data_IF_081373912643
#
_entry.id   IF_081373912643
#
_cell.length_a   1.000
_cell.length_b   1.000
_cell.length_c   1.000
_cell.angle_alpha   90.00
_cell.angle_beta   90.00
_cell.angle_gamma   90.00
#
_symmetry.space_group_name_H-M   'P 1'
#
loop_
_entity.id
_entity.type
_entity.pdbx_description
1 polymer ?
#
# COMPACT_ATOMS: atom_id res chain seq x y z
N UNK A 1 6.08 12.71 16.48
CA UNK A 1 6.90 11.88 16.09
C UNK A 1 8.06 12.17 15.15
N UNK A 2 9.18 11.94 15.38
CA UNK A 2 9.73 12.62 13.90
C UNK A 2 11.28 11.50 13.38
N UNK A 3 11.23 11.64 12.22
CA UNK A 3 11.55 10.58 11.47
C UNK A 3 13.09 11.36 10.67
N UNK A 4 13.53 12.33 11.56
CA UNK A 4 14.52 13.02 11.35
C UNK A 4 16.12 12.41 10.70
N UNK A 5 16.35 12.49 9.42
CA UNK A 5 17.29 11.60 8.64
C UNK A 5 16.95 9.90 8.49
N UNK A 6 15.76 9.84 8.64
CA UNK A 6 15.49 8.48 7.71
C UNK A 6 14.72 8.62 6.46
N UNK A 7 15.34 7.51 5.76
CA UNK A 7 15.22 7.22 4.20
C UNK A 7 14.02 6.62 4.34
N UNK A 8 12.66 7.12 3.25
CA UNK A 8 11.73 6.55 2.85
C UNK A 8 11.33 5.93 1.17
N UNK A 9 11.24 4.99 0.89
CA UNK A 9 10.13 4.84 -0.42
C UNK A 9 9.14 4.41 0.18
N UNK A 10 8.39 5.03 -1.02
CA UNK A 10 6.85 4.55 -0.83
C UNK A 10 6.47 3.92 -2.49
N UNK A 11 5.90 2.76 -2.83
CA UNK A 11 5.71 2.58 -4.15
C UNK A 11 4.34 2.88 -4.25
N UNK A 12 3.84 3.26 -5.63
CA UNK A 12 2.26 4.13 -6.19
C UNK A 12 2.58 5.17 -5.16
N UNK A 13 3.23 6.16 -5.06
CA UNK A 13 3.37 7.39 -4.41
C UNK A 13 2.86 8.66 -5.10
N UNK A 14 2.74 8.20 -6.27
CA UNK A 14 1.21 9.41 -7.26
C UNK A 14 0.01 10.13 -6.91
N UNK A 15 -0.67 9.12 -6.07
CA UNK A 15 -1.96 9.49 -5.96
C UNK A 15 -2.71 8.74 -4.51
N UNK A 16 -3.60 8.97 -4.14
CA UNK A 16 -4.49 8.25 -2.84
C UNK A 16 -3.62 8.78 -1.32
N UNK A 17 -3.66 6.94 -0.56
CA UNK A 17 -2.96 6.56 0.38
C UNK A 17 -1.55 6.95 0.22
N UNK A 18 -0.83 6.55 -1.21
CA UNK A 18 0.98 7.03 -1.52
C UNK A 18 1.28 8.14 -1.26
N UNK A 19 0.32 9.51 -1.84
CA UNK A 19 0.49 10.65 -2.27
C UNK A 19 0.08 10.86 -0.82
N UNK A 20 -0.63 10.66 -0.06
CA UNK A 20 -0.71 10.76 1.73
C UNK A 20 0.48 10.26 2.67
N UNK A 21 0.28 9.09 2.48
CA UNK A 21 1.88 8.17 2.93
C UNK A 21 3.14 9.71 2.51
N UNK A 22 3.06 9.90 1.33
CA UNK A 22 4.59 10.44 1.58
C UNK A 22 4.47 12.08 1.61
N UNK A 23 3.25 12.78 1.26
CA UNK A 23 3.72 13.70 2.58
C UNK A 23 3.48 13.75 4.26
N UNK A 24 2.90 12.91 4.90
CA UNK A 24 2.88 12.57 5.99
C UNK A 24 4.26 12.35 6.51
N UNK A 25 4.73 11.15 5.72
CA UNK A 25 6.45 10.63 5.99
C UNK A 25 7.48 11.96 5.61
N UNK A 26 7.71 12.80 5.24
CA UNK A 26 8.23 14.25 4.83
C UNK A 26 8.20 15.37 5.95
N UNK A 27 6.92 15.47 6.12
CA UNK A 27 6.25 16.09 6.89
C UNK A 27 6.59 15.65 8.46
N UNK A 28 6.98 14.36 8.73
CA UNK A 28 7.68 14.06 9.76
C UNK A 28 9.42 13.98 10.02
N UNK A 29 9.89 14.74 8.80
CA UNK A 29 11.59 15.44 8.75
C UNK A 29 11.91 13.99 8.10
N UNK A 30 10.99 13.09 7.05
CA UNK A 30 11.79 12.24 6.69
C UNK A 30 12.67 12.21 5.21
N UNK A 31 13.36 12.24 4.54
CA UNK A 31 13.57 12.16 3.04
C UNK A 31 13.17 11.18 2.24
N UNK A 32 11.92 11.09 1.48
CA UNK A 32 11.34 10.24 0.57
C UNK A 32 11.70 10.12 -0.67
N UNK A 33 11.49 8.73 -0.96
CA UNK A 33 11.57 8.98 -2.16
C UNK A 33 10.05 7.70 -3.20
N UNK A 34 9.40 8.40 -3.59
CA UNK A 34 8.39 7.67 -4.71
C UNK A 34 8.46 7.07 -5.28
N UNK A 35 7.42 6.15 -5.56
CA UNK A 35 7.85 5.32 -6.93
C UNK A 35 6.63 5.13 -7.34
N UNK A 36 6.53 4.91 -8.69
CA UNK A 36 5.32 4.58 -10.01
C UNK A 36 5.73 4.69 -10.95
N UNK A 37 4.63 4.40 -12.18
CA UNK A 37 4.90 4.56 -13.62
C UNK A 37 4.40 5.50 -14.23
N UNK A 38 4.08 6.49 -13.48
CA UNK A 38 3.38 8.11 -14.18
C UNK A 38 4.33 9.29 -13.22
N UNK A 39 5.45 9.42 -14.90
CA UNK A 39 6.10 10.59 -13.87
C UNK A 39 5.01 11.92 -13.38
N UNK A 40 4.53 12.33 -14.33
CA UNK A 40 3.57 13.28 -13.96
C UNK A 40 2.48 13.03 -12.49
N UNK A 41 2.48 12.50 -12.33
CA UNK A 41 1.99 12.35 -11.22
C UNK A 41 2.69 12.00 -9.54
N UNK A 42 3.45 11.52 -9.88
CA UNK A 42 5.10 11.58 -8.86
C UNK A 42 5.65 12.79 -8.65
N UNK A 43 5.92 13.65 -9.90
CA UNK A 43 6.46 15.43 -9.84
C UNK A 43 5.34 15.92 -9.35
N UNK A 44 4.22 16.14 -9.10
CA UNK A 44 3.10 16.91 -8.58
C UNK A 44 2.93 16.70 -7.30
N UNK A 45 2.98 15.11 -7.08
CA UNK A 45 3.38 14.96 -5.61
C UNK A 45 4.63 15.45 -5.16
N UNK A 46 5.91 15.15 -5.12
CA UNK A 46 6.93 15.84 -5.19
C UNK A 46 7.07 17.41 -4.99
N UNK A 47 6.49 18.66 -5.82
CA UNK A 47 6.10 19.62 -5.31
C UNK A 47 5.71 19.79 -4.37
N UNK A 48 4.81 19.30 -3.73
CA UNK A 48 4.16 19.31 -2.72
C UNK A 48 4.76 19.25 -0.88
N UNK A 49 5.81 18.90 -1.35
CA UNK A 49 6.88 18.06 0.36
C UNK A 49 7.97 18.69 0.00
N UNK A 50 8.68 19.26 0.58
CA UNK A 50 10.34 19.13 0.93
C UNK A 50 10.86 17.92 1.01
N UNK A 51 11.62 17.71 0.69
CA UNK A 51 12.54 16.16 0.47
C UNK A 51 11.89 15.05 -0.07
N UNK A 52 11.13 15.01 -0.99
CA UNK A 52 10.58 14.00 -2.20
C UNK A 52 10.82 14.30 -3.33
N UNK A 53 11.41 13.05 -3.03
CA UNK A 53 11.82 12.44 -4.86
C UNK A 53 11.22 11.66 -5.44
N UNK A 54 11.16 11.82 -6.99
CA UNK A 54 10.54 10.80 -7.67
C UNK A 54 11.16 10.20 -8.53
N UNK A 55 10.38 8.46 -9.03
CA UNK A 55 11.43 7.69 -9.30
C UNK A 55 10.18 7.01 -10.59
N UNK A 56 10.77 6.75 -11.44
CA UNK A 56 9.57 5.69 -12.30
C UNK A 56 9.98 4.21 -12.23
N UNK A 57 8.61 3.56 -11.88
CA UNK A 57 8.93 2.29 -11.62
C UNK A 57 8.07 1.51 -12.03
N UNK A 58 8.05 0.20 -12.64
CA UNK A 58 6.82 -0.52 -12.72
C UNK A 58 7.20 -1.86 -11.54
N UNK A 59 6.25 -2.03 -10.65
CA UNK A 59 6.64 -2.59 -9.58
C UNK A 59 6.43 -4.38 -9.79
N UNK A 60 5.89 -4.68 -11.55
CA UNK A 60 5.82 -5.82 -11.80
C UNK A 60 6.83 -6.62 -12.38
N UNK A 61 7.86 -5.44 -12.78
CA UNK A 61 8.78 -5.67 -13.50
C UNK A 61 10.21 -5.99 -12.35
N UNK A 62 10.75 -6.78 -12.50
CA UNK A 62 12.36 -6.99 -11.49
C UNK A 62 13.17 -6.14 -11.97
N UNK A 63 13.71 -5.81 -13.14
CA UNK A 63 14.63 -4.98 -13.36
C UNK A 63 14.35 -3.50 -12.85
N UNK A 64 13.21 -3.08 -13.60
CA UNK A 64 12.37 -1.94 -13.27
C UNK A 64 12.91 -1.74 -11.48
N UNK A 65 12.13 -2.63 -10.49
CA UNK A 65 12.38 -2.78 -9.25
C UNK A 65 13.86 -2.52 -8.86
N UNK A 66 14.57 -3.38 -9.05
CA UNK A 66 16.24 -2.99 -9.23
C UNK A 66 16.54 -1.46 -9.31
N UNK A 67 16.63 -1.17 -10.53
CA UNK A 67 16.83 0.12 -10.99
C UNK A 67 16.48 1.37 -9.73
N UNK A 68 14.75 1.38 -9.71
CA UNK A 68 14.36 1.84 -8.17
C UNK A 68 14.99 1.90 -7.28
N UNK A 69 15.26 1.01 -6.43
CA UNK A 69 16.37 0.95 -5.93
C UNK A 69 17.54 1.69 -5.56
N UNK A 70 18.32 1.33 -6.72
CA UNK A 70 19.76 1.85 -7.30
C UNK A 70 19.52 3.40 -7.38
N UNK A 71 18.12 4.03 -7.76
CA UNK A 71 18.49 5.43 -8.03
C UNK A 71 17.89 6.39 -6.34
N UNK A 72 17.25 5.29 -5.48
CA UNK A 72 16.86 5.82 -4.40
C UNK A 72 18.21 5.75 -2.98
N UNK A 73 19.01 4.89 -3.29
CA UNK A 73 20.01 4.74 -2.93
C UNK A 73 19.65 4.18 -1.40
N UNK A 74 20.43 3.70 -0.32
CA UNK A 74 20.29 3.30 1.08
C UNK A 74 18.76 4.04 1.94
N UNK A 75 18.24 2.72 1.93
CA UNK A 75 17.07 3.20 2.71
C UNK A 75 16.18 2.87 4.25
N UNK A 76 15.67 3.08 5.18
CA UNK A 76 15.82 3.02 6.43
C UNK A 76 14.05 2.34 6.00
N UNK A 77 12.86 2.59 5.68
CA UNK A 77 11.77 2.52 5.83
C UNK A 77 11.28 2.25 4.41
N UNK A 78 10.49 0.93 3.70
CA UNK A 78 10.10 0.40 2.17
C UNK A 78 8.64 0.62 2.27
N UNK A 79 7.65 1.34 2.02
CA UNK A 79 6.41 1.08 1.90
C UNK A 79 6.03 0.62 0.61
N UNK A 80 5.34 -0.77 0.66
CA UNK A 80 4.91 -1.52 -0.58
C UNK A 80 3.25 -1.02 -0.61
N UNK A 81 2.75 0.24 -1.08
CA UNK A 81 1.72 1.10 -1.34
C UNK A 81 1.04 0.61 -2.98
N UNK A 82 1.89 0.71 -3.82
CA UNK A 82 1.36 0.44 -5.09
C UNK A 82 0.34 -1.05 -5.10
N UNK A 83 -0.65 -0.75 -5.88
CA UNK A 83 -1.92 -1.45 -6.02
C UNK A 83 -2.51 -1.29 -7.35
N UNK A 84 -3.93 -2.00 -7.46
CA UNK A 84 -5.09 -1.97 -8.46
C UNK A 84 -5.82 -2.50 -7.96
N UNK A 85 -7.08 -2.51 -8.37
CA UNK A 85 -8.38 -2.84 -8.16
C UNK A 85 -9.05 -3.41 -9.60
N UNK A 86 -9.45 -4.62 -9.67
CA UNK A 86 -10.51 -5.05 -10.56
C UNK A 86 -11.85 -5.97 -9.41
N UNK A 87 -12.99 -5.69 -10.51
CA UNK A 87 -14.27 -6.67 -9.98
C UNK A 87 -14.40 -7.61 -11.14
N UNK A 88 -15.06 -8.79 -11.40
CA UNK A 88 -15.32 -10.03 -11.88
C UNK A 88 -15.93 -11.08 -11.56
N UNK A 89 -16.85 -11.66 -12.10
CA UNK A 89 -17.34 -13.32 -11.04
C UNK A 89 -16.46 -14.04 -11.58
N UNK A 90 -16.52 -14.55 -10.57
CA UNK A 90 -15.02 -15.90 -10.78
C UNK A 90 -15.25 -16.18 -11.74
N UNK A 91 -16.71 -17.17 -12.51
CA UNK A 91 -16.59 -17.82 -13.59
C UNK A 91 -16.02 -17.02 -14.71
N UNK A 92 -16.23 -15.63 -14.99
CA UNK A 92 -15.39 -14.66 -16.15
C UNK A 92 -14.44 -13.98 -15.76
N UNK A 93 -13.48 -14.17 -14.56
CA UNK A 93 -12.42 -13.56 -14.54
C UNK A 93 -11.36 -14.40 -15.70
N UNK A 94 -10.65 -13.82 -16.33
CA UNK A 94 -9.60 -14.26 -17.31
C UNK A 94 -8.15 -14.68 -16.56
N UNK A 95 -7.41 -15.51 -17.03
CA UNK A 95 -5.96 -15.74 -16.75
C UNK A 95 -5.50 -15.05 -16.45
N UNK A 96 -5.17 -14.15 -17.23
CA UNK A 96 -4.66 -12.95 -17.81
C UNK A 96 -4.81 -11.63 -16.76
N UNK A 97 -6.63 -11.76 -16.47
CA UNK A 97 -6.77 -10.62 -15.30
C UNK A 97 -6.54 -11.25 -13.60
N UNK A 98 -6.49 -12.31 -13.68
CA UNK A 98 -5.80 -13.22 -12.65
C UNK A 98 -4.42 -12.57 -12.54
N UNK A 99 -3.40 -13.01 -13.56
CA UNK A 99 -2.23 -12.98 -13.36
C UNK A 99 -1.59 -11.13 -13.14
N UNK A 100 -2.64 -10.83 -14.12
CA UNK A 100 -2.11 -9.11 -13.52
C UNK A 100 -2.42 -8.66 -11.84
N UNK A 101 -3.54 -9.08 -11.44
CA UNK A 101 -3.98 -9.04 -10.52
C UNK A 101 -2.97 -9.22 -8.86
N UNK A 102 -2.34 -10.57 -9.12
CA UNK A 102 -1.27 -11.30 -8.62
C UNK A 102 -0.05 -10.06 -9.12
N UNK A 103 0.52 -10.03 -10.02
CA UNK A 103 1.92 -9.02 -10.62
C UNK A 103 1.61 -7.97 -9.82
N UNK A 104 0.82 -6.83 -9.36
CA UNK A 104 0.65 -6.02 -9.11
C UNK A 104 0.76 -6.19 -8.14
N UNK A 105 0.06 -6.89 -6.78
CA UNK A 105 -0.58 -6.63 -5.63
C UNK A 105 0.31 -7.69 -5.14
N UNK A 106 0.88 -8.89 -5.43
CA UNK A 106 1.75 -9.84 -4.81
C UNK A 106 3.13 -9.52 -5.14
N UNK A 107 3.28 -10.02 -6.41
CA UNK A 107 4.80 -10.26 -6.76
C UNK A 107 5.47 -8.73 -6.57
N UNK A 108 4.96 -7.62 -7.00
CA UNK A 108 5.37 -6.02 -6.91
C UNK A 108 5.21 -6.05 -5.56
N UNK A 109 5.14 -6.60 -4.57
CA UNK A 109 5.22 -6.23 -2.79
C UNK A 109 6.35 -7.16 -2.66
N UNK A 110 6.07 -8.50 -3.31
CA UNK A 110 7.42 -9.16 -2.93
C UNK A 110 8.77 -8.94 -3.47
N UNK A 111 8.74 -8.24 -4.53
CA UNK A 111 10.29 -7.40 -5.53
C UNK A 111 10.86 -6.52 -4.09
N UNK A 112 9.13 -5.62 -3.85
CA UNK A 112 9.98 -4.39 -3.05
C UNK A 112 10.42 -4.81 -1.94
N UNK A 113 9.98 -6.02 -1.12
CA UNK A 113 10.26 -6.45 0.07
C UNK A 113 11.45 -7.12 -0.31
N UNK A 114 12.16 -7.60 -1.12
CA UNK A 114 13.29 -8.65 -1.41
C UNK A 114 14.49 -7.54 -1.25
N UNK A 115 14.25 -6.86 -2.37
CA UNK A 115 15.11 -5.81 -2.85
C UNK A 115 15.43 -4.78 -1.61
N UNK A 116 14.24 -4.09 -0.76
CA UNK A 116 14.68 -3.15 0.95
C UNK A 116 15.31 -4.16 1.73
N UNK A 117 15.07 -5.37 2.19
CA UNK A 117 16.15 -6.39 2.66
C UNK A 117 17.53 -6.59 2.54
N UNK A 118 17.79 -6.34 1.09
CA UNK A 118 19.40 -6.18 0.70
C UNK A 118 19.54 -4.76 0.81
N UNK A 119 18.93 -3.71 1.10
CA UNK A 119 19.59 -2.30 1.38
C UNK A 119 19.76 -2.38 3.08
N UNK A 120 18.73 -3.04 4.02
CA UNK A 120 19.17 -2.85 4.97
C UNK A 120 20.37 -3.00 5.63
N UNK A 121 21.24 -2.33 5.92
CA UNK A 121 22.18 -2.86 6.94
C UNK A 121 22.44 -2.81 8.40
N UNK A 122 21.38 -2.49 8.86
CA UNK A 122 20.78 -2.31 10.46
C UNK A 122 19.30 -2.52 10.62
N UNK A 123 19.05 -1.47 11.55
CA UNK A 123 17.62 -1.17 11.58
C UNK A 123 16.73 -1.07 10.19
N UNK A 124 15.36 -1.31 10.32
CA UNK A 124 14.60 -1.55 9.11
C UNK A 124 13.20 -1.47 9.03
N UNK A 125 12.45 -1.07 8.11
CA UNK A 125 10.98 -1.45 8.84
C UNK A 125 10.40 -1.66 7.28
N UNK A 126 9.57 -3.30 7.05
CA UNK A 126 8.77 -2.96 5.61
C UNK A 126 6.85 -2.91 6.16
N UNK A 127 6.70 -2.42 5.62
CA UNK A 127 5.40 -1.63 5.76
C UNK A 127 4.28 -1.85 4.35
N UNK A 128 3.68 -3.47 4.39
CA UNK A 128 2.43 -3.74 2.97
C UNK A 128 1.34 -2.80 3.51
N UNK A 129 1.07 -2.12 2.18
CA UNK A 129 -0.64 -1.63 2.10
C UNK A 129 -0.91 -2.91 1.96
N UNK A 130 -1.98 -3.36 2.83
CA UNK A 130 -2.59 -4.54 2.29
C UNK A 130 -3.81 -4.23 1.99
N UNK A 131 -4.80 -5.00 2.35
CA UNK A 131 -6.42 -4.43 2.53
C UNK A 131 -7.75 -5.12 3.36
N UNK A 132 -8.67 -4.85 4.10
CA UNK A 132 -9.73 -5.92 4.61
C UNK A 132 -9.78 -6.92 3.62
N UNK A 133 -9.61 -6.93 2.74
CA UNK A 133 -9.80 -8.35 1.68
C UNK A 133 -8.71 -9.16 1.43
N UNK A 134 -7.78 -8.81 2.74
CA UNK A 134 -6.40 -9.87 3.05
C UNK A 134 -6.75 -10.62 4.25
N UNK A 135 -7.85 -10.07 4.74
CA UNK A 135 -7.98 -10.34 5.95
C UNK A 135 -9.85 -11.38 6.02
N UNK A 136 -10.54 -10.74 5.02
CA UNK A 136 -11.93 -11.94 4.94
C UNK A 136 -12.10 -11.46 3.07
N UNK A 137 -12.96 -12.51 2.75
CA UNK A 137 -13.34 -12.45 1.22
C UNK A 137 -14.79 -11.07 1.17
N UNK A 138 -14.61 -10.79 -0.28
CA UNK A 138 -15.31 -10.07 -0.86
C UNK A 138 -15.97 -10.83 -2.11
N UNK A 139 -17.36 -10.12 -2.31
CA UNK A 139 -17.64 -11.10 -4.00
C UNK A 139 -17.04 -10.22 -4.62
N UNK A 140 -16.86 -10.91 -5.88
CA UNK A 140 -16.52 -10.53 -7.44
C UNK A 140 -15.04 -9.98 -7.25
N UNK A 141 -14.09 -9.71 -6.28
CA UNK A 141 -12.81 -9.53 -6.38
C UNK A 141 -11.89 -11.12 -6.34
N UNK A 142 -11.92 -12.23 -6.19
CA UNK A 142 -11.05 -13.02 -5.80
C UNK A 142 -9.90 -12.92 -5.73
N UNK A 143 -9.15 -12.31 -7.20
CA UNK A 143 -7.97 -12.47 -7.78
C UNK A 143 -7.17 -10.83 -6.38
N UNK A 144 -7.50 -10.55 -6.51
CA UNK A 144 -7.63 -9.27 -5.63
C UNK A 144 -7.66 -9.84 -3.88
N UNK A 145 -8.28 -10.42 -3.42
CA UNK A 145 -8.18 -10.88 -2.38
C UNK A 145 -7.53 -12.01 -1.84
N UNK A 146 -7.13 -13.02 -2.87
CA UNK A 146 -5.94 -14.38 -2.79
C UNK A 146 -4.68 -13.02 -3.09
N UNK A 147 -4.62 -12.45 -3.56
CA UNK A 147 -2.84 -11.61 -3.35
C UNK A 147 -3.04 -10.65 -2.28
N UNK A 148 -3.69 -10.19 -1.82
CA UNK A 148 -3.65 -9.43 -0.17
C UNK A 148 -3.65 -10.44 0.70
N UNK A 149 -4.23 -11.88 0.74
CA UNK A 149 -4.33 -13.21 1.73
C UNK A 149 -2.75 -13.29 1.39
N UNK A 150 -2.13 -13.34 0.48
CA UNK A 150 -0.82 -13.84 0.17
C UNK A 150 0.73 -13.16 0.81
N UNK A 151 0.13 -11.36 0.59
CA UNK A 151 0.96 -10.62 1.22
C UNK A 151 1.28 -10.33 2.63
N UNK A 152 -0.63 -10.73 3.29
CA UNK A 152 -0.19 -10.95 4.79
C UNK A 152 0.19 -12.37 5.26
N UNK A 153 0.26 -13.34 4.53
CA UNK A 153 0.75 -14.47 4.81
C UNK A 153 2.66 -14.76 4.31
N UNK A 154 2.91 -13.76 3.44
CA UNK A 154 4.39 -13.30 3.16
C UNK A 154 4.94 -12.47 4.46
N UNK A 155 3.84 -11.41 4.63
CA UNK A 155 4.47 -10.74 6.14
C UNK A 155 4.48 -11.40 7.06
N UNK A 156 3.83 -12.47 7.32
CA UNK A 156 3.96 -13.33 8.56
C UNK A 156 5.40 -13.56 8.69
N UNK A 157 5.49 -14.53 7.08
CA UNK A 157 6.58 -15.60 7.44
C UNK A 157 7.86 -14.99 7.23
N UNK A 158 8.31 -13.53 6.57
CA UNK A 158 9.64 -12.56 6.64
C UNK A 158 9.99 -12.10 8.01
N UNK A 159 8.61 -11.67 8.87
CA UNK A 159 8.51 -11.22 10.54
C UNK A 159 9.38 -12.08 11.01
N UNK A 160 9.23 -13.47 10.81
CA UNK A 160 10.01 -14.81 11.29
C UNK A 160 11.32 -14.52 10.73
N UNK A 161 11.75 -14.37 9.94
CA UNK A 161 13.09 -14.17 9.18
C UNK A 161 14.01 -13.31 9.76
N UNK A 162 13.45 -12.24 10.01
CA UNK A 162 14.37 -11.05 10.51
C UNK A 162 13.87 -10.65 11.83
N UNK A 163 13.76 -11.48 12.99
CA UNK A 163 13.14 -12.03 13.75
C UNK A 163 13.94 -10.82 15.18
N UNK A 164 15.81 -12.12 14.49
CA UNK A 164 16.63 -11.72 15.27
C UNK A 164 17.48 -10.31 14.91
N UNK A 165 16.78 -9.65 13.95
CA UNK A 165 17.89 -8.37 13.51
C UNK A 165 16.89 -7.09 13.75
N UNK A 166 16.94 -6.07 13.86
CA UNK A 166 16.45 -4.74 14.21
C UNK A 166 15.01 -3.99 13.25
N UNK A 167 14.47 -5.44 12.61
CA UNK A 167 13.76 -5.34 11.48
C UNK A 167 12.63 -5.83 12.00
N UNK A 168 11.21 -4.74 11.08
CA UNK A 168 9.83 -5.34 11.31
C UNK A 168 9.78 -5.43 10.11
N UNK A 169 8.65 -6.26 9.97
CA UNK A 169 7.79 -6.55 8.69
C UNK A 169 6.13 -6.63 9.07
N UNK A 170 5.28 -5.80 8.89
CA UNK A 170 4.24 -5.29 9.38
C UNK A 170 3.14 -5.13 7.89
N UNK A 171 1.98 -4.99 7.99
CA UNK A 171 1.01 -5.35 6.70
C UNK A 171 -0.52 -4.02 7.48
N UNK A 172 -0.68 -3.14 7.17
CA UNK A 172 -1.49 -1.94 7.10
C UNK A 172 -2.89 -2.61 6.21
N UNK A 173 -4.04 -3.24 6.77
CA UNK A 173 -5.74 -3.63 6.38
C UNK A 173 -6.17 -2.29 6.30
N UNK A 174 -6.42 -1.56 5.62
CA UNK A 174 -8.01 -0.79 5.09
C UNK A 174 -8.93 -1.46 5.08
N UNK A 175 -9.78 -0.78 5.08
CA UNK A 175 -11.32 -0.73 4.16
C UNK A 175 -11.43 0.08 2.76
N UNK A 176 -11.96 0.17 2.71
CA UNK A 176 -12.48 1.55 1.57
C UNK A 176 -12.25 2.62 1.84
N UNK A 177 -11.06 3.36 1.31
CA UNK A 177 -10.09 4.36 1.31
C UNK A 177 -10.71 5.77 0.87
N UNK A 178 -10.89 6.91 0.74
CA UNK A 178 -11.42 7.92 0.16
C UNK A 178 -10.41 8.69 -0.26
N UNK A 179 -10.02 7.96 -2.32
CA UNK A 179 -8.95 8.06 -2.66
C UNK A 179 -9.90 8.06 -4.54
N UNK A 180 -8.89 8.30 -5.17
CA UNK A 180 -9.36 8.00 -6.66
C UNK A 180 -9.90 6.56 -7.30
N UNK A 181 -9.31 5.80 -6.43
CA UNK A 181 -9.58 4.05 -6.82
C UNK A 181 -10.94 3.52 -6.13
N UNK A 182 -11.32 4.31 -4.98
CA UNK A 182 -12.17 4.46 -4.60
C UNK A 182 -13.56 5.14 -5.81
N UNK A 183 -13.75 6.27 -5.78
CA UNK A 183 -14.42 6.79 -6.99
C UNK A 183 -14.60 6.27 -8.09
N UNK A 184 -13.46 5.59 -8.56
CA UNK A 184 -13.62 4.47 -9.85
C UNK A 184 -14.16 3.05 -9.41
N UNK A 185 -14.02 2.79 -8.40
CA UNK A 185 -15.10 1.89 -7.73
C UNK A 185 -16.68 2.22 -7.77
N UNK A 186 -16.83 3.37 -7.31
CA UNK A 186 -18.03 3.78 -7.61
C UNK A 186 -19.04 4.10 -8.48
N UNK A 187 -18.57 4.90 -8.93
CA UNK A 187 -18.54 4.87 -11.13
C UNK A 187 -19.02 3.72 -11.56
N UNK A 188 -17.89 2.73 -11.38
CA UNK A 188 -18.30 1.23 -11.34
C UNK A 188 -19.72 0.39 -11.05
N UNK A 189 -20.07 0.92 -9.65
CA UNK A 189 -20.88 0.45 -9.27
C UNK A 189 -22.87 1.19 -9.87
N UNK A 190 -22.20 2.40 -10.07
CA UNK A 190 -23.10 3.39 -10.49
C UNK A 190 -23.62 2.69 -12.02
N UNK A 191 -22.49 2.46 -12.94
CA UNK A 191 -23.29 2.55 -14.01
C UNK A 191 -24.06 0.97 -14.24
N UNK A 192 -22.96 -0.61 -13.79
CA UNK A 192 -23.37 -1.68 -13.34
C UNK A 192 -24.90 -1.70 -12.98
N UNK A 193 -25.25 -0.59 -11.72
CA UNK A 193 -26.81 -1.40 -11.34
C UNK A 193 -28.07 0.35 -11.60
N UNK A 194 -27.39 1.32 -12.55
CA UNK A 194 -28.37 2.52 -12.38
C UNK A 194 -28.45 3.02 -10.93
N UNK A 195 -27.57 2.86 -10.46
CA UNK A 195 -27.47 4.12 -9.19
C UNK A 195 -27.17 5.38 -9.47
N UNK A 196 -27.22 6.03 -8.67
CA UNK A 196 -26.32 7.59 -8.81
C UNK A 196 -25.11 7.54 -8.19
N UNK A 197 -23.85 8.14 -8.13
CA UNK A 197 -23.03 8.07 -7.36
C UNK A 197 -23.08 8.21 -6.38
N UNK A 198 -24.11 9.07 -5.61
CA UNK A 198 -24.04 9.20 -4.03
C UNK A 198 -24.79 7.97 -3.44
N UNK A 199 -25.55 7.21 -4.22
CA UNK A 199 -26.06 5.91 -4.03
C UNK A 199 -25.07 4.84 -4.17
N UNK A 200 -24.48 4.87 -4.89
CA UNK A 200 -23.06 3.52 -4.88
C UNK A 200 -22.03 3.99 -4.03
N UNK A 201 -21.76 5.24 -3.94
CA UNK A 201 -20.60 5.42 -2.51
C UNK A 201 -21.41 5.24 -0.95
N UNK A 202 -22.82 5.13 -0.83
CA UNK A 202 -23.69 4.76 0.18
C UNK A 202 -23.37 3.46 0.38
N UNK A 203 -23.24 2.47 -0.80
CA UNK A 203 -23.10 1.17 -0.86
C UNK A 203 -21.46 0.91 0.02
N UNK A 204 -20.90 1.42 -0.20
CA UNK A 204 -18.99 1.25 -0.15
C UNK A 204 -18.99 1.63 1.52
N UNK A 205 -19.60 2.77 2.20
CA UNK A 205 -19.32 3.59 3.31
C UNK A 205 -20.24 2.54 4.06
N UNK A 206 -22.05 1.93 3.67
CA UNK A 206 -22.53 0.59 4.39
C UNK A 206 -22.18 -0.80 5.09
N UNK A 207 -20.43 -0.78 3.94
CA UNK A 207 -19.84 -1.88 4.54
C UNK A 207 -18.74 -2.10 5.78
N UNK A 208 -18.81 -0.83 6.69
CA UNK A 208 -18.44 -0.77 7.91
C UNK A 208 -19.65 -0.23 8.80
N UNK A 209 -19.27 -0.25 9.89
CA UNK A 209 -20.45 -0.30 11.07
C UNK A 209 -20.13 1.49 11.11
N UNK A 210 -19.47 2.39 10.93
CA UNK A 210 -19.14 3.39 11.23
C UNK A 210 -19.49 4.50 10.00
N UNK A 211 -20.01 3.66 9.03
CA UNK A 211 -20.82 4.21 7.62
C UNK A 211 -20.30 5.13 6.72
N UNK A 212 -18.68 4.92 6.55
CA UNK A 212 -17.85 6.10 6.29
C UNK A 212 -16.82 5.67 4.86
N UNK A 213 -16.05 6.28 4.20
CA UNK A 213 -14.85 6.11 3.41
C UNK A 213 -13.60 6.45 4.78
N UNK A 214 -12.82 5.67 4.91
CA UNK A 214 -11.41 6.02 5.80
C UNK A 214 -10.83 7.05 4.56
N UNK A 215 -10.24 7.91 5.78
CA UNK A 215 -9.49 8.79 5.39
C UNK A 215 -7.87 7.95 4.90
N UNK A 216 -7.50 8.42 3.76
CA UNK A 216 -6.02 8.30 3.48
C UNK A 216 -4.58 9.11 4.71
N UNK A 217 -5.28 9.37 5.60
CA UNK A 217 -4.22 9.97 6.82
C UNK A 217 -4.72 8.83 8.08
N UNK A 218 -5.69 8.14 8.31
CA UNK A 218 -5.40 7.49 8.76
C UNK A 218 -4.64 6.25 8.79
N UNK A 219 -4.23 5.58 7.37
CA UNK A 219 -2.99 4.99 6.71
C UNK A 219 -2.25 5.18 7.24
N UNK A 220 -1.32 6.54 6.92
CA UNK A 220 -0.34 7.14 7.64
C UNK A 220 0.06 7.59 8.76
N UNK A 221 -1.44 7.57 9.56
CA UNK A 221 -0.84 7.69 10.83
C UNK A 221 -0.03 6.61 11.80
N UNK A 222 -1.08 5.28 10.89
CA UNK A 222 -0.79 3.91 11.46
C UNK A 222 0.81 3.33 10.59
N UNK A 223 1.31 4.06 9.55
CA UNK A 223 2.88 3.57 8.93
C UNK A 223 3.54 4.49 9.59
N UNK A 224 3.31 6.09 10.05
CA UNK A 224 4.37 6.52 10.71
C UNK A 224 4.42 5.80 11.92
N UNK A 225 3.15 5.38 12.92
CA UNK A 225 3.78 4.63 14.54
C UNK A 225 4.23 3.57 13.96
N UNK A 226 3.92 2.56 13.04
CA UNK A 226 4.87 1.26 12.88
C UNK A 226 6.36 1.85 12.27
N UNK A 227 6.29 2.60 11.34
CA UNK A 227 7.99 3.18 11.56
C UNK A 227 8.61 3.57 12.16
N UNK A 228 8.26 3.60 13.69
CA UNK A 228 8.87 4.33 14.62
C UNK A 228 9.52 3.53 15.80
N UNK A 229 10.56 4.16 16.51
CA UNK A 229 10.47 3.57 17.86
C UNK A 229 10.19 2.74 18.80
N UNK A 230 8.94 3.05 18.91
CA UNK A 230 7.32 2.54 19.74
C UNK A 230 7.25 1.24 19.22
N UNK A 231 7.29 0.88 17.95
CA UNK A 231 7.14 -0.24 17.23
C UNK A 231 7.69 -1.23 16.62
N UNK A 232 9.31 -1.28 17.57
CA UNK A 232 10.17 -2.02 17.56
C UNK A 232 9.76 -3.76 18.07
N UNK A 233 8.49 -3.89 18.82
CA UNK A 233 8.40 -5.31 18.95
C UNK A 233 6.76 -5.62 18.02
N UNK A 234 6.61 -4.70 17.59
CA UNK A 234 5.26 -4.96 16.54
C UNK A 234 5.67 -5.99 15.27
N UNK A 235 5.49 -6.97 14.70
CA UNK A 235 6.76 -7.31 14.52
C UNK A 235 5.28 -8.84 13.40
N UNK A 236 5.31 -8.89 12.18
CA UNK A 236 3.95 -10.08 11.44
C UNK A 236 2.41 -9.50 11.62
N UNK A 237 2.30 -8.48 11.94
CA UNK A 237 1.08 -7.86 12.38
C UNK A 237 0.33 -7.34 11.14
N UNK A 238 -0.96 -7.18 11.44
CA UNK A 238 -2.04 -6.55 10.37
C UNK A 238 -2.43 -5.77 11.50
N UNK A 239 -2.28 -4.54 10.98
CA UNK A 239 -3.03 -2.85 11.58
C UNK A 239 -4.40 -2.74 10.48
N UNK A 240 -5.50 -3.21 11.35
CA UNK A 240 -6.61 -2.89 10.68
C UNK A 240 -6.96 -1.68 10.54
N UNK A 241 -7.24 -1.13 9.96
CA UNK A 241 -8.20 0.31 9.41
C UNK A 241 -9.61 -0.05 8.98
N UNK A 242 -10.86 -0.32 9.84
CA UNK A 242 -11.86 -0.71 8.92
C UNK A 242 -13.33 -0.65 9.40
N UNK A 243 -13.30 0.49 11.04
CA UNK A 243 -14.37 0.86 11.89
C UNK A 243 -15.14 -0.59 12.35
N UNK A 244 -14.65 -1.54 12.72
CA UNK A 244 -15.45 -2.32 12.78
C UNK A 244 -16.12 -3.57 11.60
N UNK A 245 -15.82 -3.36 10.85
CA UNK A 245 -15.55 -4.29 9.94
C UNK A 245 -15.39 -5.88 10.15
N UNK A 246 -14.56 -5.85 10.55
CA UNK A 246 -13.93 -7.05 10.83
C UNK A 246 -13.42 -7.29 12.54
#
# INVERSE_FOLDING_TARGET
MTLLGKRVLITGGGSGAGENLALGFAAAGAEVVIAGRRIDALQRVAAKGQGIRSVVCDVTDEASVKAMFTAAGPVDVVIANAGAADSAVMAKTSLDQWNAMLAVNLTGVFLTFREGLNQFTGWGRLIAVASTAGLKGYAKVAPYAAAKHGVIGMCRSLALEVARKPITVNAICPGFLDTPMTDHSIAVIAEKTGKSLAEARAVLEGLNPQNRLFQPSEVTAAALYLAGPGAAGINGQTITIAGGEL
#
